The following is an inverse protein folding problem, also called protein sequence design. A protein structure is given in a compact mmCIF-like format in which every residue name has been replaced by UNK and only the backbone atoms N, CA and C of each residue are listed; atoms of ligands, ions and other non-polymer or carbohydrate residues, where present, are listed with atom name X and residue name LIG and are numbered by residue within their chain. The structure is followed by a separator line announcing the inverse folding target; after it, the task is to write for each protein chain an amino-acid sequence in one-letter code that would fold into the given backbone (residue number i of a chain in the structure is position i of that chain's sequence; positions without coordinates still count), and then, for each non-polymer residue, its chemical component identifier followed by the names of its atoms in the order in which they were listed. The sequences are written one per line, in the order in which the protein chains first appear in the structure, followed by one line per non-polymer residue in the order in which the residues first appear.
data_IF_728837796070
#
_entry.id   IF_728837796070
#
_cell.length_a   1.000
_cell.length_b   1.000
_cell.length_c   1.000
_cell.angle_alpha   90.00
_cell.angle_beta   90.00
_cell.angle_gamma   90.00
#
_symmetry.space_group_name_H-M   'P 1'
#
loop_
_entity.id
_entity.type
_entity.pdbx_description
1 polymer ?
#
# COMPACT_ATOMS: atom_id res chain seq x y z
N UNK A 1 1.30 25.14 -8.72
CA UNK A 1 0.42 24.18 -9.35
C UNK A 1 -0.96 24.08 -9.46
N UNK A 2 -1.42 23.35 -10.38
CA UNK A 2 -3.00 23.64 -10.44
C UNK A 2 -3.81 22.58 -9.13
N UNK A 3 -4.74 23.05 -8.64
CA UNK A 3 -5.18 22.60 -7.21
C UNK A 3 -6.33 21.71 -8.13
N UNK A 4 -5.86 20.04 -7.55
CA UNK A 4 -7.25 19.20 -7.93
C UNK A 4 -8.39 18.79 -6.83
N UNK A 5 -9.28 18.34 -7.14
CA UNK A 5 -9.72 17.72 -6.37
C UNK A 5 -9.75 16.08 -6.56
N UNK A 6 -9.38 15.67 -5.39
CA UNK A 6 -8.96 14.46 -5.31
C UNK A 6 -10.14 13.94 -4.57
N UNK A 7 -10.16 12.54 -4.80
CA UNK A 7 -11.08 11.57 -3.87
C UNK A 7 -10.08 10.54 -3.14
N UNK A 8 -10.31 9.80 -1.95
CA UNK A 8 -9.36 8.73 -1.67
C UNK A 8 -10.49 8.39 -0.37
N UNK A 9 -10.47 6.69 -1.16
CA UNK A 9 -11.72 5.59 -0.20
C UNK A 9 -10.21 5.32 0.73
N UNK A 10 -10.98 4.54 1.95
CA UNK A 10 -10.01 4.18 3.11
C UNK A 10 -8.74 5.15 3.52
N UNK A 11 -9.42 6.67 3.21
CA UNK A 11 -8.68 8.12 3.66
C UNK A 11 -8.42 8.01 5.40
N UNK A 12 -9.17 7.46 6.02
CA UNK A 12 -9.09 7.00 7.61
C UNK A 12 -7.69 5.95 7.83
N UNK A 13 -7.63 5.19 6.95
CA UNK A 13 -6.87 3.89 6.97
C UNK A 13 -5.23 4.42 7.03
N UNK A 14 -4.41 3.44 7.35
CA UNK A 14 -2.50 3.98 7.56
C UNK A 14 -2.25 4.36 6.63
N UNK A 15 -2.10 4.39 5.06
CA UNK A 15 -1.64 4.28 3.58
C UNK A 15 -2.90 6.20 3.42
N UNK A 16 -3.81 5.68 3.82
CA UNK A 16 -4.85 6.82 3.02
C UNK A 16 -5.10 8.01 3.72
N UNK A 17 -4.19 7.67 5.31
CA UNK A 17 -4.19 9.17 5.90
C UNK A 17 -3.19 10.14 5.72
N UNK A 18 -1.81 9.29 5.48
CA UNK A 18 -0.15 9.91 4.98
C UNK A 18 -0.31 10.74 3.67
N UNK A 19 -1.05 9.63 2.75
CA UNK A 19 -1.09 10.49 1.40
C UNK A 19 -2.20 11.85 1.51
N UNK A 20 -3.27 11.69 2.13
CA UNK A 20 -4.23 12.77 2.66
C UNK A 20 -3.62 13.89 3.01
N UNK A 21 -2.60 13.67 4.24
CA UNK A 21 -1.95 15.01 4.86
C UNK A 21 -1.16 15.73 3.80
N UNK A 22 -0.39 14.89 2.72
CA UNK A 22 0.31 15.29 2.18
C UNK A 22 -0.25 15.90 0.99
N UNK A 23 -0.88 15.46 0.37
CA UNK A 23 -1.92 16.27 -0.75
C UNK A 23 -2.72 17.03 -0.15
N UNK A 24 -2.96 17.40 1.12
CA UNK A 24 -3.46 18.74 1.47
C UNK A 24 -2.57 19.98 1.80
N UNK A 25 -1.59 19.62 2.19
CA UNK A 25 -0.26 20.58 2.36
C UNK A 25 0.14 21.00 1.04
N UNK A 26 0.31 20.33 -0.11
CA UNK A 26 -0.13 20.45 -1.69
C UNK A 26 -1.06 21.61 -1.90
N UNK A 27 -2.02 21.66 -0.98
CA UNK A 27 -3.19 22.79 -1.41
C UNK A 27 -4.27 22.13 -2.50
N UNK A 28 -4.42 20.11 -2.34
CA UNK A 28 -5.33 20.20 -2.64
C UNK A 28 -6.32 19.69 -2.24
N UNK A 29 -7.60 19.78 -2.83
CA UNK A 29 -8.97 19.83 -2.02
C UNK A 29 -9.14 17.60 -2.43
N UNK A 30 -9.54 17.56 -0.80
CA UNK A 30 -9.24 16.02 -0.66
C UNK A 30 -11.41 16.04 -0.33
N UNK A 31 -11.48 14.77 -1.11
CA UNK A 31 -12.84 14.18 -0.74
C UNK A 31 -12.40 12.61 0.02
N UNK A 32 -13.05 13.06 1.38
CA UNK A 32 -12.61 12.05 2.03
C UNK A 32 -14.12 10.49 1.77
N UNK A 33 -14.10 9.22 1.71
CA UNK A 33 -14.81 8.32 1.53
C UNK A 33 -13.88 6.56 2.63
N UNK A 34 -14.31 6.90 3.81
CA UNK A 34 -14.10 5.96 4.87
C UNK A 34 -15.22 5.50 5.44
N UNK A 35 -15.59 4.19 5.99
CA UNK A 35 -16.31 3.47 7.07
C UNK A 35 -16.21 4.38 8.59
N UNK A 36 -15.19 5.18 8.80
CA UNK A 36 -15.24 5.86 10.11
C UNK A 36 -15.62 7.50 10.25
N UNK A 37 -16.25 7.24 9.05
CA UNK A 37 -16.66 8.69 8.87
C UNK A 37 -18.18 8.70 7.73
N UNK A 38 -18.80 7.49 8.38
CA UNK A 38 -20.15 6.97 7.63
C UNK A 38 -20.04 7.14 5.58
N UNK A 39 -19.13 6.91 5.58
CA UNK A 39 -19.20 7.54 4.11
C UNK A 39 -18.28 5.60 3.58
N UNK A 40 -19.34 4.93 3.30
CA UNK A 40 -18.61 3.77 2.45
C UNK A 40 -18.58 3.40 1.39
N UNK A 41 -17.70 2.99 1.38
CA UNK A 41 -17.72 2.35 -0.53
C UNK A 41 -18.55 2.08 -1.01
N UNK A 42 -19.53 1.80 -0.92
CA UNK A 42 -20.67 0.78 -0.98
C UNK A 42 -21.43 2.39 -2.21
N UNK A 43 -21.41 3.35 -1.16
CA UNK A 43 -22.19 4.42 -1.65
C UNK A 43 -21.30 5.29 -2.19
N UNK A 44 -19.96 5.11 -2.31
CA UNK A 44 -19.05 5.76 -3.88
C UNK A 44 -19.57 6.41 -4.91
N UNK A 45 -20.23 7.77 -4.66
CA UNK A 45 -20.68 8.34 -6.10
C UNK A 45 -19.88 9.18 -6.74
N UNK A 46 -20.18 9.29 -8.29
CA UNK A 46 -19.67 9.80 -9.18
C UNK A 46 -19.60 11.39 -8.74
N UNK A 47 -18.41 12.08 -8.67
CA UNK A 47 -18.54 13.78 -8.85
C UNK A 47 -17.31 13.72 -9.93
N UNK A 48 -17.16 14.85 -10.07
CA UNK A 48 -16.31 15.56 -10.91
C UNK A 48 -14.88 15.51 -10.01
N UNK A 49 -14.26 14.02 -10.11
CA UNK A 49 -12.89 14.39 -9.71
C UNK A 49 -11.88 14.51 -10.81
N UNK A 50 -10.24 15.11 -10.80
CA UNK A 50 -9.64 15.01 -10.89
C UNK A 50 -8.87 13.82 -10.97
N UNK A 51 -9.06 13.20 -9.79
CA UNK A 51 -7.95 11.71 -9.33
C UNK A 51 -8.88 10.60 -8.43
N UNK A 52 -8.81 9.61 -8.78
CA UNK A 52 -9.04 8.93 -6.91
C UNK A 52 -7.64 7.74 -7.75
N UNK A 53 -7.58 7.93 -5.56
CA UNK A 53 -7.29 6.52 -4.92
C UNK A 53 -8.16 5.80 -4.32
N UNK A 54 -7.71 4.61 -4.82
CA UNK A 54 -8.74 3.53 -3.81
C UNK A 54 -7.98 2.47 -2.92
N UNK A 55 -7.78 2.94 -2.03
CA UNK A 55 -7.21 2.68 -0.96
C UNK A 55 -7.74 1.39 0.22
N UNK A 56 -9.41 1.29 0.40
CA UNK A 56 -10.46 1.04 1.00
C UNK A 56 -10.00 -0.50 1.03
N UNK A 57 -9.77 -1.19 1.44
CA UNK A 57 -9.70 -2.60 1.45
C UNK A 57 -9.32 -3.37 2.94
N UNK A 58 -9.75 -4.60 2.71
CA UNK A 58 -9.41 -5.95 4.09
C UNK A 58 -7.70 -6.04 3.91
N UNK A 59 -6.66 -6.39 4.35
CA UNK A 59 -5.45 -6.27 4.21
C UNK A 59 -4.64 -6.75 5.00
N UNK A 60 -5.39 -7.93 5.71
CA UNK A 60 -4.50 -8.80 6.36
C UNK A 60 -4.60 -10.46 5.26
N UNK A 61 -3.57 -10.95 5.14
CA UNK A 61 -3.58 -12.31 4.90
C UNK A 61 -3.97 -13.43 5.61
N UNK A 62 -3.96 -13.23 7.16
CA UNK A 62 -4.06 -14.58 7.61
C UNK A 62 -5.86 -14.29 8.43
N UNK A 63 -6.10 -12.97 8.29
CA UNK A 63 -7.39 -13.01 8.52
C UNK A 63 -8.51 -13.46 7.19
N UNK A 64 -7.93 -13.34 5.99
CA UNK A 64 -8.51 -13.60 5.16
C UNK A 64 -8.98 -14.86 4.69
N UNK A 65 -8.09 -16.21 5.20
CA UNK A 65 -7.87 -17.62 5.71
C UNK A 65 -9.28 -17.42 6.43
N UNK A 66 -9.63 -16.86 7.87
CA UNK A 66 -11.25 -17.16 8.51
C UNK A 66 -12.29 -16.17 7.85
N UNK A 67 -12.08 -15.97 7.05
CA UNK A 67 -13.21 -14.94 6.33
C UNK A 67 -13.20 -14.41 4.81
N UNK A 68 -12.81 -15.35 4.35
CA UNK A 68 -12.52 -15.07 2.92
C UNK A 68 -13.56 -14.37 2.31
N UNK A 69 -15.09 -14.71 2.12
CA UNK A 69 -15.80 -14.07 1.63
C UNK A 69 -16.33 -12.66 2.02
N UNK A 70 -16.34 -11.90 2.83
CA UNK A 70 -15.81 -10.66 3.21
C UNK A 70 -14.45 -9.64 2.63
N UNK A 71 -13.42 -10.58 2.56
CA UNK A 71 -12.36 -9.98 1.14
C UNK A 71 -13.07 -9.90 0.13
N UNK A 72 -13.62 -11.07 -0.46
CA UNK A 72 -14.48 -10.89 -1.87
C UNK A 72 -15.18 -9.93 -1.83
N UNK A 73 -16.40 -9.61 -0.93
CA UNK A 73 -16.88 -8.62 -1.16
C UNK A 73 -16.71 -7.49 -1.33
N UNK A 74 -16.09 -6.83 -0.06
CA UNK A 74 -14.93 -5.75 -0.06
C UNK A 74 -14.28 -5.43 -1.32
N UNK A 75 -12.93 -6.27 -0.94
CA UNK A 75 -12.32 -5.94 -1.98
C UNK A 75 -12.13 -6.34 -4.13
N UNK A 76 -13.22 -7.01 -4.07
CA UNK A 76 -13.39 -7.47 -5.38
C UNK A 76 -15.01 -6.88 -5.64
N UNK A 77 -15.70 -6.79 -5.28
CA UNK A 77 -16.82 -6.15 -5.90
C UNK A 77 -16.36 -4.94 -6.01
N UNK A 78 -16.81 -4.38 -4.53
CA UNK A 78 -16.30 -3.02 -4.44
C UNK A 78 -15.55 -2.32 -5.21
N UNK A 79 -14.27 -2.85 -5.31
CA UNK A 79 -12.73 -2.75 -6.09
C UNK A 79 -13.61 -2.66 -7.48
N UNK A 80 -13.98 -3.49 -8.01
CA UNK A 80 -14.68 -3.71 -9.61
C UNK A 80 -15.49 -2.86 -9.91
N UNK A 81 -16.10 -2.28 -8.95
CA UNK A 81 -17.69 -1.35 -8.72
C UNK A 81 -17.11 0.39 -9.30
N UNK A 82 -15.82 0.19 -8.54
CA UNK A 82 -15.12 1.88 -8.44
C UNK A 82 -14.37 1.70 -10.03
N UNK A 83 -13.62 0.91 -10.09
CA UNK A 83 -12.79 0.66 -11.73
C UNK A 83 -14.09 1.13 -12.34
N UNK A 84 -15.35 0.10 -12.84
CA UNK A 84 -16.07 0.72 -13.97
C UNK A 84 -16.42 2.11 -13.93
N UNK A 85 -16.90 2.50 -12.29
CA UNK A 85 -17.33 3.92 -12.26
C UNK A 85 -16.17 5.58 -13.00
N UNK A 86 -15.52 5.05 -12.76
CA UNK A 86 -14.01 5.94 -13.15
C UNK A 86 -13.92 5.96 -14.48
N UNK A 87 -13.78 4.35 -15.07
CA UNK A 87 -14.11 4.13 -16.40
C UNK A 87 -15.10 4.85 -17.18
N UNK A 88 -16.07 5.14 -17.05
CA UNK A 88 -17.37 5.75 -17.54
C UNK A 88 -17.41 7.00 -17.46
N UNK A 89 -16.31 7.45 -16.19
CA UNK A 89 -16.23 9.06 -16.72
C UNK A 89 -14.84 9.67 -17.11
N UNK A 90 -14.28 8.47 -17.42
CA UNK A 90 -12.54 8.55 -17.62
C UNK A 90 -12.50 9.52 -16.59
N UNK A 91 -11.77 8.75 -15.45
CA UNK A 91 -11.32 9.58 -14.25
C UNK A 91 -10.21 8.80 -14.22
N UNK A 92 -8.69 9.21 -13.85
CA UNK A 92 -7.63 8.65 -13.21
C UNK A 92 -7.90 7.90 -11.68
N UNK A 93 -7.92 6.27 -12.21
CA UNK A 93 -8.15 5.56 -11.05
C UNK A 93 -6.50 5.24 -10.42
N UNK A 94 -6.06 5.21 -9.27
CA UNK A 94 -4.98 4.55 -8.39
C UNK A 94 -5.64 3.72 -7.47
N UNK A 95 -5.36 2.35 -7.49
CA UNK A 95 -6.11 1.17 -6.55
C UNK A 95 -5.14 0.78 -6.36
N UNK A 96 -5.61 0.28 -4.76
CA UNK A 96 -4.42 -0.34 -3.54
C UNK A 96 -4.61 -1.83 -4.17
N UNK A 97 -2.60 -2.24 -5.06
CA UNK A 97 -2.85 -3.80 -4.76
C UNK A 97 -1.64 -4.16 -3.89
N UNK A 98 -0.92 -5.39 -4.01
CA UNK A 98 -0.28 -6.04 -2.87
C UNK A 98 0.55 -7.01 -3.70
N UNK A 99 1.88 -7.02 -2.77
CA UNK A 99 3.01 -7.71 -3.38
C UNK A 99 2.82 -9.34 -3.44
N UNK A 100 1.47 -9.54 -2.87
CA UNK A 100 0.95 -10.81 -2.65
C UNK A 100 0.50 -11.62 -4.20
N UNK A 101 0.14 -10.47 -4.88
CA UNK A 101 -0.32 -11.12 -6.12
C UNK A 101 0.45 -12.02 -7.80
N UNK A 102 1.84 -12.03 -6.80
CA UNK A 102 3.12 -12.72 -6.88
C UNK A 102 3.20 -13.94 -6.47
N UNK A 103 2.33 -14.35 -5.06
CA UNK A 103 1.74 -15.76 -4.94
C UNK A 103 0.27 -15.46 -4.52
N UNK A 104 -0.79 -15.47 -5.14
CA UNK A 104 -2.37 -14.73 -4.84
C UNK A 104 -2.59 -15.99 -4.56
N UNK A 105 -2.47 -16.88 -5.01
CA UNK A 105 -2.98 -18.47 -4.63
C UNK A 105 -2.63 -19.18 -3.30
N UNK A 106 -1.51 -18.90 -2.51
CA UNK A 106 -1.87 -18.30 -1.09
C UNK A 106 -2.94 -18.27 -0.01
N UNK A 107 -3.33 -17.20 -0.77
CA UNK A 107 -4.77 -16.49 0.41
C UNK A 107 -5.34 -15.92 -0.63
N UNK A 108 -6.21 -15.91 0.15
CA UNK A 108 -8.04 -15.04 -0.63
C UNK A 108 -7.93 -13.67 -0.31
N UNK A 109 -6.77 -13.10 0.19
CA UNK A 109 -6.22 -11.79 0.14
C UNK A 109 -5.64 -11.46 -1.16
N UNK A 110 -4.59 -12.84 -1.28
CA UNK A 110 -4.15 -12.50 -2.78
C UNK A 110 -4.71 -12.45 -4.06
N UNK A 111 -5.60 -13.86 -4.06
CA UNK A 111 -6.39 -13.86 -4.66
C UNK A 111 -7.34 -12.65 -5.18
N UNK A 112 -8.05 -11.98 -4.03
CA UNK A 112 -8.53 -10.78 -4.21
C UNK A 112 -7.66 -9.57 -5.22
N UNK A 113 -6.62 -9.24 -4.86
CA UNK A 113 -5.74 -8.48 -5.43
C UNK A 113 -5.33 -8.73 -6.49
N UNK A 114 -5.00 -9.89 -7.40
CA UNK A 114 -5.22 -10.52 -8.57
C UNK A 114 -6.12 -10.07 -9.08
N UNK A 115 -6.99 -10.58 -8.89
CA UNK A 115 -8.62 -10.14 -9.62
C UNK A 115 -8.94 -8.88 -9.75
N UNK A 116 -8.19 -7.71 -9.22
CA UNK A 116 -8.74 -6.03 -8.81
C UNK A 116 -7.62 -5.82 -10.04
N UNK A 117 -6.03 -6.57 -10.34
CA UNK A 117 -5.88 -6.27 -11.35
C UNK A 117 -6.25 -6.73 -13.17
N UNK A 118 -6.88 -7.83 -13.01
CA UNK A 118 -7.73 -8.76 -14.08
C UNK A 118 -8.58 -7.51 -14.34
N UNK A 119 -9.76 -7.13 -13.37
CA UNK A 119 -10.32 -6.86 -13.43
C UNK A 119 -10.57 -4.81 -14.08
N UNK A 120 -9.02 -4.50 -13.78
CA UNK A 120 -8.57 -3.41 -14.10
C UNK A 120 -8.97 -2.68 -15.64
N UNK A 121 -9.60 -1.44 -15.94
CA UNK A 121 -9.64 -0.96 -17.50
C UNK A 121 -8.72 -0.31 -17.67
N UNK A 122 -8.26 0.05 -18.87
CA UNK A 122 -7.38 1.11 -19.70
C UNK A 122 -7.02 2.11 -19.16
N UNK A 123 -5.92 2.79 -18.73
CA UNK A 123 -5.37 3.57 -18.07
C UNK A 123 -5.63 3.32 -16.29
N UNK A 124 -5.78 2.40 -15.91
CA UNK A 124 -6.39 2.32 -14.15
C UNK A 124 -4.54 2.49 -13.78
N UNK A 125 -4.08 2.22 -12.60
CA UNK A 125 -3.22 2.17 -12.32
C UNK A 125 -3.29 1.66 -11.30
N UNK A 126 -2.64 -0.10 -11.03
CA UNK A 126 -2.29 -0.93 -9.46
C UNK A 126 -0.87 -0.27 -8.89
N UNK A 127 -1.13 -0.38 -7.71
CA UNK A 127 -0.18 -0.08 -6.20
C UNK A 127 0.43 -1.09 -5.72
N UNK A 128 0.99 -2.04 -5.90
CA UNK A 128 1.50 -3.75 -5.35
C UNK A 128 2.65 -3.12 -4.20
N UNK A 129 1.60 -2.70 -3.20
CA UNK A 129 2.91 -2.31 -1.90
C UNK A 129 3.14 -3.61 -0.96
N UNK A 130 4.28 -3.64 -0.97
CA UNK A 130 5.03 -4.51 -0.17
C UNK A 130 4.68 -4.15 1.19
N UNK A 131 5.83 -4.45 2.57
CA UNK A 131 5.51 -4.40 3.62
C UNK A 131 5.63 -3.07 4.24
N UNK A 132 4.49 -2.18 4.50
CA UNK A 132 4.76 -0.69 4.59
C UNK A 132 4.62 -1.11 5.64
N UNK A 133 5.59 0.26 6.28
CA UNK A 133 5.95 0.90 8.10
C UNK A 133 5.91 2.05 8.07
N UNK A 134 5.76 2.51 9.41
CA UNK A 134 5.63 4.07 9.85
C UNK A 134 4.52 3.91 11.09
N UNK A 135 4.60 5.59 10.83
CA UNK A 135 3.75 5.71 12.22
C UNK A 135 2.11 6.06 11.39
N UNK A 136 1.46 5.71 12.61
CA UNK A 136 -0.13 5.03 12.26
C UNK A 136 0.10 3.37 11.73
N UNK A 137 1.28 3.40 11.40
CA UNK A 137 0.33 1.54 11.41
C UNK A 137 -0.15 0.86 12.26
N UNK A 138 -0.93 -0.58 12.05
CA UNK A 138 -1.40 -1.15 12.98
C UNK A 138 -0.79 -1.85 14.22
N UNK A 139 -1.32 -1.69 15.28
CA UNK A 139 -0.84 -2.27 16.34
C UNK A 139 -0.16 -3.60 16.31
N UNK A 140 -0.38 -4.19 15.40
CA UNK A 140 -0.05 -6.09 15.21
C UNK A 140 1.25 -5.97 14.27
N UNK A 141 1.12 -4.87 13.26
CA UNK A 141 2.86 -5.07 12.45
C UNK A 141 3.54 -5.21 13.05
N UNK A 142 4.61 -5.79 12.52
CA UNK A 142 5.86 -6.46 13.16
C UNK A 142 6.69 -5.10 13.71
N UNK A 143 7.26 -4.32 12.81
CA UNK A 143 7.78 -3.02 12.89
C UNK A 143 7.51 -2.54 14.31
N UNK A 144 6.31 -2.08 14.41
CA UNK A 144 5.61 -1.15 15.95
C UNK A 144 5.66 -2.66 16.72
N UNK A 145 5.13 -3.64 16.56
CA UNK A 145 5.81 -4.58 18.00
C UNK A 145 7.21 -4.76 18.20
N UNK A 146 8.11 -4.97 17.48
CA UNK A 146 9.51 -4.70 17.57
C UNK A 146 10.11 -3.45 18.08
N UNK A 147 9.55 -2.43 17.97
CA UNK A 147 9.53 -1.48 18.80
C UNK A 147 9.30 -1.35 20.04
N UNK A 148 8.04 -1.66 20.47
CA UNK A 148 7.39 -1.74 21.86
C UNK A 148 7.65 -3.02 22.61
N UNK A 149 8.96 -3.97 21.92
CA UNK A 149 9.56 -5.47 22.86
C UNK A 149 8.29 -5.88 22.87
N UNK A 150 7.48 -6.12 21.88
CA UNK A 150 6.01 -6.97 21.93
C UNK A 150 6.10 -8.67 20.68
N UNK A 151 7.25 -8.55 20.35
CA UNK A 151 7.37 -9.63 19.75
C UNK A 151 7.64 -10.81 20.35
N UNK A 152 6.70 -12.21 19.87
CA UNK A 152 6.72 -13.00 20.38
C UNK A 152 7.52 -14.03 19.75
N UNK A 153 7.94 -14.23 18.57
CA UNK A 153 8.74 -14.93 17.56
C UNK A 153 9.04 -14.22 16.26
N UNK A 154 9.96 -14.27 15.70
CA UNK A 154 10.48 -13.95 14.28
C UNK A 154 10.17 -14.88 13.04
N UNK A 155 10.12 -14.42 11.65
CA UNK A 155 10.15 -16.16 10.64
C UNK A 155 11.36 -15.66 10.35
N UNK A 156 11.36 -17.50 9.36
CA UNK A 156 12.95 -16.60 8.50
C UNK A 156 12.44 -16.63 6.68
N UNK A 157 11.16 -15.54 7.17
CA UNK A 157 10.62 -15.43 5.14
C UNK A 157 11.74 -13.81 5.27
N UNK A 158 11.95 -13.61 3.74
CA UNK A 158 12.40 -12.54 3.52
C UNK A 158 10.89 -11.15 3.17
N UNK A 159 11.39 -10.00 3.65
CA UNK A 159 10.54 -8.90 3.57
C UNK A 159 10.83 -7.93 2.84
N UNK A 160 10.18 -7.18 1.97
CA UNK A 160 10.85 -5.70 1.48
C UNK A 160 10.19 -4.92 2.03
N UNK A 161 10.63 -4.36 3.56
CA UNK A 161 9.83 -3.49 4.48
C UNK A 161 10.17 -1.80 3.87
N UNK A 162 8.94 -1.07 3.47
CA UNK A 162 9.12 0.56 2.90
C UNK A 162 8.60 1.49 4.04
N UNK A 163 9.20 2.43 3.91
CA UNK A 163 8.65 3.29 4.64
C UNK A 163 6.82 3.89 4.32
N UNK A 164 6.17 4.24 4.54
CA UNK A 164 4.83 4.93 4.48
C UNK A 164 5.01 6.24 3.73
N UNK A 165 5.98 6.90 4.08
CA UNK A 165 5.98 8.35 3.45
C UNK A 165 7.08 8.42 2.05
N UNK A 166 7.83 6.84 2.20
CA UNK A 166 8.38 6.29 0.17
C UNK A 166 7.62 5.78 -0.46
N UNK A 167 6.22 5.39 -0.27
CA UNK A 167 5.18 5.13 -0.68
C UNK A 167 4.24 6.10 -0.89
N UNK A 168 4.18 6.89 -0.39
CA UNK A 168 3.09 8.42 -0.39
C UNK A 168 3.93 9.12 -1.40
N UNK A 169 4.94 8.90 -1.65
CA UNK A 169 6.31 10.03 -3.15
C UNK A 169 5.81 9.15 -4.01
N UNK A 170 5.81 7.49 -3.77
CA UNK A 170 5.97 7.18 -5.08
C UNK A 170 4.43 7.06 -6.05
N UNK A 171 3.44 6.92 -5.35
CA UNK A 171 2.34 7.37 -5.47
C UNK A 171 2.13 8.55 -6.23
N UNK A 172 2.65 9.85 -5.56
CA UNK A 172 2.10 11.33 -5.75
C UNK A 172 3.07 11.30 -7.23
N UNK A 173 4.32 10.53 -7.41
CA UNK A 173 4.84 10.66 -8.26
C UNK A 173 4.08 10.03 -9.62
N UNK A 174 3.55 8.74 -9.72
CA UNK A 174 2.41 8.28 -10.32
C UNK A 174 1.42 8.72 -10.85
N UNK A 175 1.02 9.84 -9.72
CA UNK A 175 -0.15 10.72 -10.16
C UNK A 175 0.16 11.79 -11.33
N UNK A 176 1.44 12.06 -10.99
CA UNK A 176 1.81 13.60 -11.61
C UNK A 176 2.01 13.08 -12.71
N UNK A 177 2.87 12.13 -12.76
CA UNK A 177 3.26 11.87 -14.84
C UNK A 177 1.72 11.74 -15.27
N UNK A 178 0.42 10.50 -14.60
CA UNK A 178 -0.14 10.10 -15.53
C UNK A 178 -1.37 11.72 -15.38
N UNK A 179 -1.16 12.47 -14.63
CA UNK A 179 -1.86 13.84 -14.72
C UNK A 179 -1.28 14.92 -15.73
N UNK A 180 -0.23 14.59 -16.14
CA UNK A 180 0.72 15.69 -16.84
C UNK A 180 1.62 14.89 -17.99
N UNK A 181 0.61 14.26 -18.52
CA UNK A 181 1.72 13.07 -19.18
C UNK A 181 2.28 13.94 -20.58
N UNK A 182 1.60 14.74 -21.29
CA UNK A 182 2.32 15.66 -22.13
C UNK A 182 3.23 16.50 -21.68
N UNK A 183 3.75 16.87 -20.27
CA UNK A 183 4.78 17.26 -19.72
C UNK A 183 5.92 16.27 -19.94
N UNK A 184 5.93 14.99 -20.06
CA UNK A 184 6.91 13.48 -20.35
C UNK A 184 6.73 13.45 -21.30
N UNK A 185 7.50 14.04 -22.23
CA UNK A 185 7.40 12.98 -23.55
C UNK A 185 8.37 11.91 -23.33
N UNK A 186 8.42 10.68 -23.78
CA UNK A 186 8.62 9.26 -24.15
C UNK A 186 8.32 9.04 -22.56
N UNK A 187 7.90 9.18 -21.81
CA UNK A 187 7.40 8.24 -20.40
C UNK A 187 5.99 7.45 -21.01
N UNK A 188 5.88 6.09 -20.53
CA UNK A 188 5.08 5.41 -20.69
C UNK A 188 4.60 4.87 -19.43
N UNK A 189 3.36 5.04 -18.90
CA UNK A 189 2.94 4.58 -17.37
C UNK A 189 2.45 3.23 -17.86
N UNK A 190 2.89 1.99 -16.47
CA UNK A 190 2.78 0.81 -16.25
C UNK A 190 1.26 0.87 -15.44
N UNK A 191 0.65 -0.08 -16.40
CA UNK A 191 -0.89 -0.61 -15.51
C UNK A 191 -0.79 -0.81 -14.06
N UNK A 192 0.69 -1.24 -13.38
CA UNK A 192 1.01 -1.76 -12.28
C UNK A 192 2.11 -1.10 -12.00
N UNK A 193 2.61 -0.88 -10.43
CA UNK A 193 3.91 -0.64 -9.97
C UNK A 193 4.02 -1.44 -8.86
N UNK A 194 5.29 -2.52 -8.71
CA UNK A 194 5.89 -2.41 -7.35
C UNK A 194 6.69 -1.69 -6.59
N UNK A 195 5.94 -1.38 -5.32
CA UNK A 195 5.86 -0.39 -4.43
C UNK A 195 6.97 -0.76 -3.13
N UNK A 196 8.24 -1.00 -3.16
CA UNK A 196 8.39 -1.78 -1.83
C UNK A 196 10.12 -0.66 -1.89
N UNK A 197 11.08 -1.18 -1.43
CA UNK A 197 12.64 -1.06 -1.52
C UNK A 197 13.66 -1.71 -2.96
N UNK A 198 12.92 -2.59 -3.02
CA UNK A 198 13.73 -3.48 -3.99
C UNK A 198 15.28 -3.99 -3.38
N UNK A 199 14.87 -4.17 -1.31
CA UNK A 199 15.51 -4.50 -0.93
C UNK A 199 15.14 -5.79 0.15
N UNK A 200 14.80 -6.84 0.44
CA UNK A 200 14.93 -8.05 0.92
C UNK A 200 15.22 -8.43 1.96
N UNK A 201 14.58 -8.09 3.35
CA UNK A 201 15.18 -8.23 4.71
C UNK A 201 14.92 -9.94 5.14
N UNK A 202 15.60 -10.27 5.71
CA UNK A 202 15.28 -11.15 6.41
C UNK A 202 14.72 -11.01 7.93
N UNK A 203 13.60 -11.54 8.46
CA UNK A 203 12.63 -10.81 9.43
C UNK A 203 13.67 -11.34 10.70
N UNK A 204 13.90 -12.64 10.73
CA UNK A 204 14.84 -12.82 11.96
C UNK A 204 16.01 -11.84 11.82
N UNK A 205 16.59 -11.58 10.62
CA UNK A 205 18.19 -10.29 11.01
C UNK A 205 17.36 -9.41 11.94
N UNK A 206 16.09 -8.63 11.69
CA UNK A 206 15.72 -7.59 12.38
C UNK A 206 15.81 -7.51 13.96
N UNK A 207 15.84 -9.11 14.76
CA UNK A 207 16.04 -9.13 15.99
C UNK A 207 17.42 -8.66 16.45
N UNK A 208 18.49 -8.67 15.91
CA UNK A 208 19.85 -8.06 15.98
C UNK A 208 19.86 -6.58 16.17
N UNK A 209 18.80 -5.96 15.30
CA UNK A 209 18.69 -4.26 15.03
C UNK A 209 17.43 -3.89 16.12
N UNK A 210 17.10 -4.79 16.68
CA UNK A 210 15.77 -4.75 17.69
C UNK A 210 16.75 -5.27 19.24
N UNK A 211 17.50 -5.57 19.33
CA UNK A 211 18.39 -5.82 20.54
C UNK A 211 17.68 -7.29 21.57
N UNK A 212 16.90 -8.11 20.35
CA UNK A 212 15.66 -9.05 21.32
C UNK A 212 16.22 -10.24 20.83
N UNK A 213 15.83 -11.49 21.90
CA UNK A 213 16.10 -12.62 21.73
C UNK A 213 15.33 -13.14 21.60
N UNK A 214 14.25 -14.21 20.86
CA UNK A 214 13.12 -14.17 20.48
C UNK A 214 13.06 -16.15 19.41
N UNK A 215 12.21 -16.95 19.53
CA UNK A 215 12.20 -17.95 19.03
C UNK A 215 11.94 -17.91 17.67
N UNK A 216 12.18 -18.09 16.35
CA UNK A 216 12.32 -18.31 15.36
C UNK A 216 11.64 -19.33 15.02
N UNK A 217 10.89 -19.43 13.63
CA UNK A 217 9.81 -20.25 13.08
C UNK A 217 9.85 -19.78 11.50
N UNK A 218 9.20 -20.83 10.68
CA UNK A 218 9.48 -20.92 9.09
C UNK A 218 8.39 -20.12 8.72
N UNK A 219 7.41 -19.76 10.01
CA UNK A 219 5.99 -18.48 9.39
C UNK A 219 5.33 -19.53 8.52
N UNK A 220 3.96 -18.97 8.04
CA UNK A 220 2.76 -19.14 7.53
C UNK A 220 3.00 -19.89 6.07
N UNK A 221 2.05 -20.78 5.58
CA UNK A 221 2.18 -21.28 4.06
C UNK A 221 1.23 -20.50 3.69
N UNK A 222 0.57 -19.72 4.35
CA UNK A 222 -0.16 -18.39 3.28
C UNK A 222 0.18 -17.42 3.43
N UNK A 223 1.37 -17.34 3.41
CA UNK A 223 2.34 -16.20 3.09
C UNK A 223 3.55 -16.63 2.49
N UNK A 224 3.50 -15.33 1.29
CA UNK A 224 4.91 -15.82 0.64
C UNK A 224 6.02 -15.73 1.18
N UNK A 225 7.28 -16.94 0.86
CA UNK A 225 8.65 -16.73 1.65
C UNK A 225 9.37 -15.65 1.33
N UNK A 226 9.36 -15.14 0.44
CA UNK A 226 9.92 -13.94 -0.47
C UNK A 226 8.42 -12.90 -0.73
N UNK A 227 8.94 -11.26 -0.33
CA UNK A 227 7.92 -10.53 -1.21
C UNK A 227 8.86 -9.25 -1.62
N UNK A 228 10.54 -9.54 -2.32
CA UNK A 228 10.75 -8.17 -2.68
C UNK A 228 10.53 -8.01 -3.73
N UNK A 229 10.40 -6.54 -3.89
CA UNK A 229 9.88 -5.98 -5.11
C UNK A 229 10.89 -5.67 -5.98
N UNK A 230 10.18 -5.72 -7.48
CA UNK A 230 11.10 -5.33 -8.76
C UNK A 230 10.32 -3.65 -8.68
N UNK A 231 11.25 -2.67 -8.34
CA UNK A 231 11.35 -1.63 -8.20
C UNK A 231 11.56 -0.69 -9.69
N UNK A 232 11.94 -1.59 -10.74
CA UNK A 232 12.97 -0.96 -11.99
C UNK A 232 12.00 0.31 -12.55
N UNK A 233 10.69 -0.24 -12.58
CA UNK A 233 9.98 1.00 -13.26
C UNK A 233 9.37 2.37 -12.60
N UNK A 234 9.88 1.98 -11.47
CA UNK A 234 9.89 3.61 -10.45
C UNK A 234 10.90 4.33 -10.41
N UNK A 235 11.80 3.07 -10.53
CA UNK A 235 13.35 3.99 -11.24
C UNK A 235 13.60 4.89 -12.31
N UNK A 236 12.70 4.22 -12.90
CA UNK A 236 13.01 4.50 -14.37
C UNK A 236 12.07 5.84 -14.47
N UNK A 237 10.69 6.30 -13.58
CA UNK A 237 10.45 7.45 -13.25
C UNK A 237 10.90 8.25 -12.78
N UNK A 238 12.60 8.20 -12.00
CA UNK A 238 12.85 9.16 -11.32
C UNK A 238 12.73 8.80 -9.80
N UNK A 239 11.86 7.70 -9.18
CA UNK A 239 11.77 7.87 -7.36
C UNK A 239 12.57 6.80 -7.22
N UNK A 240 12.80 6.75 -5.86
CA UNK A 240 13.75 6.10 -5.24
C UNK A 240 13.91 5.91 -3.35
N UNK A 241 13.68 4.78 -2.76
CA UNK A 241 12.85 4.74 -1.73
C UNK A 241 14.23 5.62 -0.64
N UNK A 242 14.23 6.09 0.60
CA UNK A 242 15.13 6.77 1.24
C UNK A 242 14.83 6.34 2.42
N UNK A 243 14.27 5.85 3.27
CA UNK A 243 14.03 5.14 4.60
C UNK A 243 14.47 3.92 4.75
N UNK A 244 15.90 3.39 5.23
CA UNK A 244 15.64 2.26 5.94
C UNK A 244 15.00 1.68 6.68
N UNK A 245 14.79 0.25 7.11
CA UNK A 245 13.70 0.14 8.22
C UNK A 245 14.48 -0.27 9.41
N UNK A 246 15.91 -0.73 9.35
CA UNK A 246 16.83 -0.62 10.50
C UNK A 246 16.58 0.59 11.09
N UNK A 247 17.39 1.80 10.26
CA UNK A 247 17.56 2.75 10.40
C UNK A 247 16.05 3.70 11.45
N UNK A 248 15.42 3.09 10.75
CA UNK A 248 14.04 3.56 11.91
C UNK A 248 13.76 2.80 12.58
N UNK A 249 13.55 1.47 13.51
CA UNK A 249 13.95 0.82 14.45
C UNK A 249 14.91 1.59 15.52
N UNK A 250 16.33 1.70 14.84
CA UNK A 250 17.11 2.33 15.67
C UNK A 250 17.35 3.81 16.37
N UNK A 251 16.36 4.39 15.51
CA UNK A 251 15.78 5.88 16.13
C UNK A 251 14.87 6.03 16.63
N UNK A 252 13.71 4.71 16.73
CA UNK A 252 13.00 4.84 17.93
C UNK A 252 12.77 4.04 19.27
N UNK A 253 14.09 3.08 19.16
CA UNK A 253 14.40 2.20 20.27
C UNK A 253 14.57 3.36 21.18
N UNK A 254 15.92 4.38 20.43
CA UNK A 254 16.22 5.23 21.56
C UNK A 254 15.77 6.57 22.28
N UNK A 255 14.52 6.51 21.62
CA UNK A 255 13.41 7.50 21.77
C UNK A 255 12.91 6.90 23.48
N UNK A 256 12.35 5.78 23.03
CA UNK A 256 11.93 5.02 24.65
C UNK A 256 13.49 4.84 25.51
N UNK A 257 14.25 5.15 25.54
CA UNK A 257 15.35 4.77 26.73
C UNK A 257 16.03 6.06 27.22
N UNK A 258 15.07 7.43 27.11
CA UNK A 258 15.28 9.01 27.63
C UNK A 258 14.04 9.04 28.41
#
# INVERSE_FOLDING_TARGET
MKRLKIAITGSRGFIGSHLKERLRRQGHNIVEWDLRIDKPIERFQLENYDAVFHLAAWADVRASIKDPARYWENNVVNTTRIQRICEVINIPLFYASSSCIHNWWLSPYGTSKKVNEETARYGQVGLRFTTVYGEGARESMLIGKLIRGEVEYLTTHTRDFIHVDDVVDAMLLIMDKKLNLHEYPGVTLKPYYDIGTGRGVVVKDLAKVAGIDVPITDGDDCEAKDNTADITDLLELGWNPKMKVEEYISLHLQKDAV
#
